data_IF_664438195279
#
_entry.id   IF_664438195279
#
_cell.length_a   1.000
_cell.length_b   1.000
_cell.length_c   1.000
_cell.angle_alpha   90.00
_cell.angle_beta   90.00
_cell.angle_gamma   90.00
#
_symmetry.space_group_name_H-M   'P 1'
#
loop_
_entity.id
_entity.type
_entity.pdbx_description
1 polymer ?
#
# COMPACT_ATOMS: atom_id res chain seq x y z
N UNK A 1 9.24 -8.78 21.89
CA UNK A 1 9.60 -8.88 19.92
C UNK A 1 10.22 -7.26 19.63
N UNK A 2 11.10 -7.18 19.43
CA UNK A 2 12.02 -5.55 18.97
C UNK A 2 11.92 -5.70 17.55
N UNK A 3 11.01 -5.61 16.63
CA UNK A 3 10.20 -5.91 15.27
C UNK A 3 11.43 -4.69 14.49
N UNK A 4 12.28 -5.08 14.20
CA UNK A 4 13.16 -4.08 13.60
C UNK A 4 12.90 -4.41 12.21
N UNK A 5 12.48 -3.35 11.56
CA UNK A 5 12.43 -2.67 10.09
C UNK A 5 11.81 -3.34 9.24
N UNK A 6 11.02 -2.05 8.45
CA UNK A 6 10.65 -1.87 6.93
C UNK A 6 10.00 -3.14 6.60
N UNK A 7 8.77 -3.47 6.55
CA UNK A 7 8.60 -4.63 5.71
C UNK A 7 8.62 -4.10 4.13
N UNK A 8 9.03 -5.60 3.42
CA UNK A 8 8.48 -5.74 1.89
C UNK A 8 7.89 -6.51 1.32
N UNK A 9 6.83 -6.39 0.81
CA UNK A 9 6.24 -7.32 0.47
C UNK A 9 6.18 -7.10 -1.20
N UNK A 10 6.11 -8.07 -1.73
CA UNK A 10 6.37 -8.20 -3.28
C UNK A 10 4.71 -9.29 -4.00
N UNK A 11 3.83 -8.22 -5.01
CA UNK A 11 2.83 -9.26 -4.77
C UNK A 11 2.11 -8.58 -6.95
N UNK A 12 1.02 -9.33 -7.38
CA UNK A 12 1.14 -8.82 -7.93
C UNK A 12 -0.35 -7.45 -7.78
N UNK A 13 0.03 -6.45 -8.82
CA UNK A 13 -0.82 -5.06 -9.03
C UNK A 13 -1.81 -5.48 -8.35
N UNK A 14 -2.51 -5.97 -9.44
CA UNK A 14 -3.80 -6.50 -9.07
C UNK A 14 -4.41 -6.83 -7.65
N UNK A 15 -3.74 -7.78 -6.96
CA UNK A 15 -3.57 -8.22 -5.34
C UNK A 15 -2.86 -6.46 -5.01
N UNK A 16 -2.68 -5.65 -4.86
CA UNK A 16 -2.27 -4.54 -4.48
C UNK A 16 -3.69 -3.43 -4.29
N UNK A 17 -4.23 -3.55 -5.17
CA UNK A 17 -5.27 -2.28 -6.30
C UNK A 17 -6.20 -2.86 -5.09
N UNK A 18 -6.54 -4.04 -5.14
CA UNK A 18 -7.62 -4.73 -3.83
C UNK A 18 -7.80 -4.25 -2.43
N UNK A 19 -6.19 -4.76 -2.00
CA UNK A 19 -5.95 -5.01 -0.71
C UNK A 19 -5.68 -3.30 -0.15
N UNK A 20 -5.08 -2.81 -0.43
CA UNK A 20 -4.47 -1.11 -0.20
C UNK A 20 -5.95 -0.32 0.09
N UNK A 21 -6.72 -0.13 -0.33
CA UNK A 21 -7.98 0.61 0.21
C UNK A 21 -8.83 -0.55 1.10
N UNK A 22 -8.58 -1.45 1.82
CA UNK A 22 -9.06 -1.94 3.22
C UNK A 22 -8.27 -1.91 4.01
N UNK A 23 -7.20 -1.87 3.90
CA UNK A 23 -5.70 -1.56 4.78
C UNK A 23 -5.59 -0.43 5.19
N UNK A 24 -5.78 0.45 4.37
CA UNK A 24 -5.30 2.36 4.49
C UNK A 24 -6.21 3.07 4.55
N UNK A 25 -5.87 3.76 5.67
CA UNK A 25 -6.73 4.84 6.28
C UNK A 25 -7.41 6.10 5.18
N UNK A 26 -6.51 6.32 4.50
CA UNK A 26 -6.56 7.11 3.46
C UNK A 26 -6.55 6.66 1.79
N UNK A 27 -6.58 5.57 1.57
CA UNK A 27 -7.03 5.38 -0.09
C UNK A 27 -8.61 4.80 0.02
N UNK A 28 -8.96 5.34 -1.18
CA UNK A 28 -10.14 4.63 -1.39
C UNK A 28 -10.21 4.07 -2.58
N UNK A 29 -10.88 2.54 -2.69
CA UNK A 29 -11.30 1.95 -3.83
C UNK A 29 -11.15 2.61 -5.23
N UNK A 30 -11.67 4.07 -5.45
CA UNK A 30 -11.84 4.20 -6.68
C UNK A 30 -10.54 4.94 -6.96
N UNK A 31 -9.89 5.13 -6.61
CA UNK A 31 -8.25 6.04 -6.57
C UNK A 31 -7.39 4.70 -7.27
N UNK A 32 -7.36 3.80 -6.32
CA UNK A 32 -6.48 2.81 -6.61
C UNK A 32 -6.72 1.80 -7.97
N UNK A 33 -8.30 2.07 -7.94
CA UNK A 33 -8.56 1.15 -9.36
C UNK A 33 -8.47 1.84 -11.07
N UNK A 34 -8.14 3.92 -10.91
CA UNK A 34 -7.48 4.64 -11.76
C UNK A 34 -6.33 4.40 -11.83
N UNK A 35 -5.90 4.49 -10.67
CA UNK A 35 -4.11 4.14 -10.43
C UNK A 35 -3.70 2.64 -10.52
N UNK A 36 -3.49 1.83 -11.62
CA UNK A 36 -3.04 0.15 -11.47
C UNK A 36 -1.84 0.73 -11.03
N UNK A 37 -1.03 -0.01 -10.47
CA UNK A 37 0.53 -0.40 -9.73
C UNK A 37 0.86 -0.90 -11.11
N UNK A 38 1.87 -0.51 -11.93
CA UNK A 38 2.54 -0.96 -12.67
C UNK A 38 3.56 -1.94 -12.52
N UNK A 39 3.99 -2.44 -13.41
CA UNK A 39 5.07 -3.58 -13.18
C UNK A 39 6.28 -2.78 -12.56
N UNK A 40 6.80 -3.29 -11.53
CA UNK A 40 8.03 -2.63 -10.95
C UNK A 40 7.59 -1.46 -9.64
N UNK A 41 6.48 -0.70 -9.92
CA UNK A 41 5.92 0.51 -9.03
C UNK A 41 5.40 0.24 -8.19
N UNK A 42 5.84 1.03 -6.63
CA UNK A 42 5.95 0.43 -5.36
C UNK A 42 4.76 1.20 -4.74
N UNK A 43 4.56 1.28 -3.67
CA UNK A 43 3.92 1.99 -2.82
C UNK A 43 4.43 1.77 -1.59
N UNK A 44 4.45 3.19 -0.63
CA UNK A 44 5.17 3.24 0.49
C UNK A 44 3.66 3.43 1.65
N UNK A 45 3.76 2.42 2.97
CA UNK A 45 3.14 2.71 3.81
C UNK A 45 3.90 2.83 5.15
N UNK A 46 3.00 3.52 5.80
CA UNK A 46 3.70 3.60 7.57
C UNK A 46 2.19 3.44 8.18
N UNK A 47 2.92 2.82 9.11
CA UNK A 47 2.26 2.21 10.55
C UNK A 47 1.79 3.68 11.10
N UNK A 48 1.08 4.60 11.77
CA UNK A 48 1.22 5.38 13.14
C UNK A 48 0.27 5.02 13.69
N UNK A 49 0.20 4.83 14.97
CA UNK A 49 -0.39 5.01 16.02
C UNK A 49 -2.14 3.99 15.37
N UNK A 50 -2.02 2.73 15.54
CA UNK A 50 -2.66 1.54 14.95
C UNK A 50 -3.07 1.71 13.32
N UNK A 51 -2.81 2.92 12.90
CA UNK A 51 -3.58 3.17 11.42
C UNK A 51 -2.63 2.97 10.58
N UNK A 52 -2.70 2.54 9.01
CA UNK A 52 -1.84 2.26 8.10
C UNK A 52 -2.24 3.26 7.20
N UNK A 53 -1.13 4.08 6.59
CA UNK A 53 -1.48 5.12 5.46
C UNK A 53 -0.51 5.31 5.05
N UNK A 54 -1.05 4.82 3.29
CA UNK A 54 -0.30 5.26 2.30
C UNK A 54 0.43 7.01 1.89
N UNK A 55 1.81 6.74 2.08
CA UNK A 55 2.42 8.01 1.84
C UNK A 55 3.00 8.07 0.16
N UNK A 56 3.32 7.18 -0.26
CA UNK A 56 3.79 6.81 -1.97
C UNK A 56 2.40 5.99 -2.95
N UNK A 57 2.44 6.19 -3.66
CA UNK A 57 1.71 5.38 -4.70
C UNK A 57 1.59 5.19 -6.27
N UNK A 58 2.55 4.12 -7.00
CA UNK A 58 3.03 4.61 -7.90
C UNK A 58 4.13 4.97 -8.85
N UNK A 59 5.12 4.66 -7.37
CA UNK A 59 6.60 5.25 -7.56
C UNK A 59 6.88 3.83 -8.32
#
# INVERSE_FOLDING_TARGET
MKADENIVLVSHGGLIQCMAPFICDNLSFAYCYKKLLKNAEYALLEINDDKIKCIKYGE
#
